data_IF_895276978536
#
_entry.id   IF_895276978536
#
_cell.length_a   1.000
_cell.length_b   1.000
_cell.length_c   1.000
_cell.angle_alpha   90.00
_cell.angle_beta   90.00
_cell.angle_gamma   90.00
#
_symmetry.space_group_name_H-M   'P 1'
#
loop_
_entity.id
_entity.type
_entity.pdbx_description
1 polymer ?
#
# COMPACT_ATOMS: atom_id res chain seq x y z
N UNK A 1 24.60 -6.65 -2.63
CA UNK A 1 23.30 -5.13 -2.60
C UNK A 1 21.36 -6.59 -2.19
N UNK A 2 21.23 -5.54 -1.38
CA UNK A 2 19.77 -6.93 -0.52
C UNK A 2 18.69 -6.46 -2.06
N UNK A 3 18.12 -7.78 -2.45
CA UNK A 3 17.08 -7.70 -3.50
C UNK A 3 15.79 -6.95 -2.15
N UNK A 4 15.85 -7.07 -0.92
CA UNK A 4 14.67 -7.52 -0.44
C UNK A 4 15.02 -5.50 0.60
N UNK A 5 14.12 -4.73 -0.12
CA UNK A 5 13.43 -3.60 1.07
C UNK A 5 12.61 -3.85 2.32
N UNK A 6 13.12 -2.85 3.20
CA UNK A 6 12.50 -3.14 4.81
C UNK A 6 12.29 -1.78 5.10
N UNK A 7 10.76 -1.75 4.95
CA UNK A 7 10.02 -0.51 5.69
C UNK A 7 9.13 -0.63 6.92
N UNK A 8 9.14 0.59 7.53
CA UNK A 8 8.71 0.55 8.79
C UNK A 8 7.08 1.25 8.65
N UNK A 9 6.08 0.02 8.89
CA UNK A 9 4.82 0.56 8.42
C UNK A 9 3.71 0.18 9.95
N UNK A 10 3.16 1.06 9.87
CA UNK A 10 2.19 0.99 11.06
C UNK A 10 1.32 -0.06 11.15
N UNK A 11 0.92 -1.18 11.97
CA UNK A 11 0.37 -2.48 12.11
C UNK A 11 -1.28 -2.36 13.40
N UNK A 12 -1.50 -3.23 13.58
CA UNK A 12 -2.66 -3.27 14.54
C UNK A 12 -2.51 -2.54 15.74
N UNK A 13 -3.36 -1.69 16.19
CA UNK A 13 -3.10 -0.58 17.20
C UNK A 13 -2.16 0.15 17.23
N UNK A 14 -1.90 0.68 16.47
CA UNK A 14 -0.66 1.30 15.68
C UNK A 14 1.08 0.70 16.02
N UNK A 15 0.63 -0.38 16.41
CA UNK A 15 2.77 -1.38 16.23
C UNK A 15 3.14 -0.90 15.27
N UNK A 16 4.39 0.03 15.27
CA UNK A 16 5.32 -0.49 14.19
C UNK A 16 5.98 -1.70 14.03
N UNK A 17 5.77 -2.49 13.00
CA UNK A 17 6.41 -3.58 11.70
C UNK A 17 7.13 -3.46 10.98
N UNK A 18 7.85 -4.49 10.58
CA UNK A 18 8.98 -4.45 9.25
C UNK A 18 8.03 -4.97 8.17
N UNK A 19 7.70 -4.46 6.96
CA UNK A 19 7.35 -4.75 6.00
C UNK A 19 8.51 -5.29 5.38
N UNK A 20 8.16 -6.17 3.95
CA UNK A 20 9.06 -6.71 3.95
C UNK A 20 8.60 -6.32 1.83
N UNK A 21 9.19 -5.81 0.99
CA UNK A 21 9.05 -5.92 -0.46
C UNK A 21 9.87 -6.23 -1.42
N UNK A 22 10.05 -6.26 -2.68
CA UNK A 22 11.20 -6.67 -3.65
C UNK A 22 11.78 -4.81 -4.09
N UNK A 23 12.99 -4.48 -4.02
CA UNK A 23 13.54 -3.22 -4.41
C UNK A 23 13.45 -3.08 -5.43
N UNK A 24 12.59 -1.64 -6.29
CA UNK A 24 11.86 -1.29 -6.92
C UNK A 24 12.80 -0.07 -7.52
N UNK A 25 13.13 0.50 -6.13
CA UNK A 25 14.03 2.02 -6.44
C UNK A 25 15.16 1.77 -6.60
N UNK A 26 16.10 2.72 -7.36
CA UNK A 26 17.42 3.14 -6.42
C UNK A 26 17.57 3.54 -5.29
N UNK A 27 19.01 3.55 -4.87
CA UNK A 27 19.84 4.23 -3.46
C UNK A 27 19.72 5.66 -3.90
N UNK A 28 19.15 6.32 -3.62
CA UNK A 28 19.02 7.65 -4.22
C UNK A 28 18.07 8.53 -2.88
N UNK A 29 18.61 9.63 -2.63
CA UNK A 29 17.67 10.61 -1.85
C UNK A 29 16.65 11.04 -2.61
N UNK A 30 15.02 11.30 -1.88
CA UNK A 30 14.30 11.66 -2.68
C UNK A 30 12.73 11.23 -1.30
N UNK A 31 11.42 11.74 -2.21
CA UNK A 31 10.16 11.81 -1.43
C UNK A 31 10.12 10.21 -1.02
N UNK A 32 9.58 9.72 -0.24
CA UNK A 32 8.72 8.80 0.15
C UNK A 32 7.81 8.14 -0.42
N UNK A 33 6.83 9.53 -0.86
CA UNK A 33 6.02 9.24 -2.21
C UNK A 33 6.41 9.36 -2.75
N UNK A 34 6.14 8.19 -3.99
CA UNK A 34 6.79 8.17 -5.32
C UNK A 34 5.61 8.05 -6.80
N UNK A 35 5.94 8.65 -7.36
CA UNK A 35 4.44 8.75 -8.78
C UNK A 35 4.87 7.56 -9.98
N UNK A 36 5.04 7.08 -10.61
CA UNK A 36 4.91 5.88 -12.00
C UNK A 36 6.24 6.28 -12.91
N UNK A 37 6.24 8.12 -12.86
CA UNK A 37 7.37 8.95 -13.43
C UNK A 37 8.38 9.24 -12.91
N UNK A 38 8.75 8.62 -11.15
CA UNK A 38 9.50 8.58 -10.34
C UNK A 38 10.63 7.87 -10.99
N UNK A 39 12.13 8.96 -11.28
CA UNK A 39 13.63 8.53 -11.98
C UNK A 39 13.97 7.19 -11.40
N UNK A 40 14.17 7.08 -9.77
CA UNK A 40 14.55 6.11 -9.24
C UNK A 40 14.06 4.80 -9.48
N UNK A 41 12.80 4.60 -10.09
CA UNK A 41 12.27 3.19 -10.68
C UNK A 41 12.84 2.72 -11.53
N UNK A 42 13.78 1.28 -11.05
CA UNK A 42 14.21 0.77 -12.28
C UNK A 42 13.79 -0.02 -13.29
N UNK A 43 14.14 0.00 -14.18
CA UNK A 43 13.37 -1.22 -15.30
C UNK A 43 12.59 -2.38 -14.90
N UNK A 44 13.28 -3.28 -14.40
CA UNK A 44 12.79 -4.47 -13.66
C UNK A 44 11.83 -3.98 -12.33
N UNK A 45 11.85 -3.12 -11.66
CA UNK A 45 11.11 -1.93 -10.62
C UNK A 45 9.32 -1.98 -11.33
N UNK A 46 9.65 -1.62 -12.88
CA UNK A 46 8.61 -0.94 -13.19
C UNK A 46 7.73 -2.04 -13.65
N UNK A 47 7.68 -3.24 -13.84
CA UNK A 47 7.44 -4.65 -13.98
C UNK A 47 7.24 -4.91 -12.60
N UNK A 48 7.83 -4.67 -11.73
CA UNK A 48 7.72 -5.58 -10.39
C UNK A 48 6.27 -4.70 -9.85
N UNK A 49 6.40 -3.39 -10.15
CA UNK A 49 5.01 -2.34 -9.56
C UNK A 49 3.97 -2.65 -10.13
N UNK A 50 4.02 -2.51 -11.92
CA UNK A 50 2.97 -2.95 -12.39
C UNK A 50 2.04 -4.26 -12.14
N UNK A 51 2.90 -5.06 -11.97
CA UNK A 51 2.14 -7.16 -11.74
C UNK A 51 1.92 -7.08 -10.43
N UNK A 52 2.33 -5.70 -9.34
CA UNK A 52 1.83 -6.26 -8.14
C UNK A 52 2.98 -6.60 -7.12
N UNK A 53 4.01 -7.78 -8.13
CA UNK A 53 4.86 -8.55 -7.54
C UNK A 53 5.72 -8.21 -6.62
N UNK A 54 6.16 -6.89 -6.64
CA UNK A 54 7.16 -6.43 -5.46
C UNK A 54 6.60 -6.52 -4.25
N UNK A 55 5.06 -6.75 -4.02
CA UNK A 55 4.83 -6.82 -2.41
C UNK A 55 4.67 -8.15 -1.95
N UNK A 56 5.30 -9.51 -3.18
CA UNK A 56 4.86 -10.83 -2.89
C UNK A 56 5.64 -10.98 -1.16
N UNK A 57 6.77 -10.38 -0.85
CA UNK A 57 7.42 -10.46 0.24
C UNK A 57 6.66 -10.61 1.90
N UNK A 58 5.55 -9.53 1.81
CA UNK A 58 5.06 -9.62 2.30
C UNK A 58 4.01 -10.45 3.17
N UNK A 59 4.18 -11.37 2.56
CA UNK A 59 3.89 -13.07 2.62
C UNK A 59 4.28 -13.50 3.99
N UNK A 60 5.45 -12.88 4.51
CA UNK A 60 6.56 -13.29 5.42
C UNK A 60 5.77 -12.36 6.62
N UNK A 61 5.30 -11.42 6.49
CA UNK A 61 3.97 -10.61 7.47
C UNK A 61 3.11 -10.92 7.86
N UNK A 62 2.35 -11.97 6.43
CA UNK A 62 1.30 -13.18 6.96
C UNK A 62 1.77 -13.79 7.75
N UNK A 63 2.72 -14.78 7.80
CA UNK A 63 2.99 -15.99 8.59
C UNK A 63 3.61 -15.40 10.19
N UNK A 64 4.22 -13.90 9.95
CA UNK A 64 4.32 -13.62 11.54
C UNK A 64 3.55 -12.98 12.34
N UNK A 65 1.73 -13.04 11.61
CA UNK A 65 0.76 -12.47 12.34
C UNK A 65 0.69 -10.87 12.55
N UNK A 66 1.55 -10.31 11.57
CA UNK A 66 1.29 -8.77 11.76
C UNK A 66 0.52 -8.35 10.36
N UNK A 67 0.06 -8.67 9.06
CA UNK A 67 -0.57 -8.59 8.55
C UNK A 67 -1.74 -9.83 8.11
N UNK A 68 -2.84 -9.35 7.60
CA UNK A 68 -3.62 -10.11 6.26
C UNK A 68 -3.47 -10.17 5.20
N UNK A 69 -4.16 -11.07 4.04
CA UNK A 69 -4.23 -11.06 2.82
C UNK A 69 -4.97 -9.82 3.01
N UNK A 70 -6.21 -9.58 3.10
CA UNK A 70 -7.28 -8.34 2.72
C UNK A 70 -7.15 -7.40 4.02
N UNK A 71 -6.95 -6.37 3.91
CA UNK A 71 -7.34 -5.45 4.92
C UNK A 71 -6.62 -3.84 4.25
N UNK A 72 -6.93 -3.17 5.21
CA UNK A 72 -6.64 -1.38 5.11
C UNK A 72 -4.73 -1.36 4.37
N UNK A 73 -4.29 -0.49 3.48
CA UNK A 73 -2.90 -0.50 3.47
C UNK A 73 -1.89 -0.14 4.56
N UNK A 74 -0.87 -0.82 5.02
CA UNK A 74 0.05 -0.37 5.58
C UNK A 74 1.01 0.97 5.39
N UNK A 75 1.07 1.76 6.43
CA UNK A 75 1.00 2.99 5.83
C UNK A 75 2.30 3.43 6.60
N UNK A 76 2.81 4.51 6.47
CA UNK A 76 4.36 4.77 6.96
C UNK A 76 4.19 5.45 8.65
N UNK A 77 4.90 5.25 9.55
CA UNK A 77 4.48 5.50 10.81
C UNK A 77 4.34 7.19 11.08
N UNK A 78 4.44 8.44 10.08
CA UNK A 78 4.12 10.06 10.01
C UNK A 78 2.86 9.96 10.06
N UNK A 79 2.40 8.98 9.69
CA UNK A 79 0.82 9.26 9.31
C UNK A 79 -0.27 8.68 10.49
N UNK A 80 0.21 8.19 11.23
CA UNK A 80 -0.50 7.17 12.59
C UNK A 80 -1.66 7.98 13.28
N UNK A 81 -1.47 9.41 13.42
CA UNK A 81 -2.58 10.38 13.62
C UNK A 81 -3.84 10.42 12.43
N UNK A 82 -3.54 10.12 11.30
CA UNK A 82 -4.82 10.46 10.25
C UNK A 82 -5.07 8.96 10.23
N UNK A 83 -5.03 7.75 11.05
CA UNK A 83 -5.99 6.63 10.84
C UNK A 83 -6.88 6.70 11.75
N UNK A 84 -8.12 6.44 11.17
CA UNK A 84 -9.03 6.06 12.44
C UNK A 84 -9.04 4.99 13.22
N UNK A 85 -9.06 5.15 14.71
CA UNK A 85 -8.91 4.29 15.72
C UNK A 85 -9.62 2.48 15.25
N UNK A 86 -10.64 2.83 14.42
CA UNK A 86 -11.18 1.61 14.02
C UNK A 86 -10.55 0.76 13.20
N UNK A 87 -9.99 1.59 12.26
CA UNK A 87 -9.11 1.05 11.33
C UNK A 87 -8.31 0.45 12.03
N UNK A 88 -7.12 0.72 13.03
CA UNK A 88 -5.58 0.36 13.45
C UNK A 88 -6.59 -0.70 14.46
N UNK A 89 -7.54 -0.55 15.24
CA UNK A 89 -8.15 -2.31 15.62
C UNK A 89 -7.87 -3.48 15.03
N UNK A 90 -7.70 -3.49 13.81
CA UNK A 90 -7.47 -4.19 13.11
C UNK A 90 -6.33 -4.99 12.26
N UNK A 91 -5.53 -5.66 11.62
CA UNK A 91 -4.40 -5.64 11.15
C UNK A 91 -4.57 -5.37 9.59
N UNK A 92 -3.48 -5.18 9.09
CA UNK A 92 -3.05 -4.50 7.41
C UNK A 92 -3.38 -5.70 6.82
N UNK A 93 -3.53 -5.35 5.12
CA UNK A 93 -3.63 -6.35 4.61
C UNK A 93 -2.49 -5.96 3.32
N UNK A 94 -2.55 -7.17 2.06
CA UNK A 94 -1.36 -6.56 1.34
C UNK A 94 -2.41 -6.32 -0.10
N UNK A 95 -3.72 -6.44 0.00
CA UNK A 95 -4.65 -5.86 -0.80
C UNK A 95 -5.75 -5.37 -0.07
N UNK A 96 -6.20 -4.47 -0.75
CA UNK A 96 -7.22 -3.88 -0.16
C UNK A 96 -8.42 -3.04 -0.74
N UNK A 97 -9.82 -2.72 -0.38
CA UNK A 97 -10.59 -1.88 -0.79
C UNK A 97 -10.08 -0.47 -1.46
N UNK A 98 -9.43 -0.04 -0.80
CA UNK A 98 -8.64 1.39 -1.04
C UNK A 98 -7.89 1.74 -2.27
N UNK A 99 -6.80 0.59 -2.64
CA UNK A 99 -6.32 0.03 -3.58
C UNK A 99 -7.40 -0.35 -4.86
N UNK A 100 -8.46 -0.42 -4.50
CA UNK A 100 -9.46 -0.94 -5.82
C UNK A 100 -10.43 -0.03 -5.86
N UNK A 101 -10.85 0.78 -5.47
CA UNK A 101 -11.29 1.85 -5.46
C UNK A 101 -10.83 3.22 -6.42
N UNK A 102 -10.74 3.03 -7.63
CA UNK A 102 -10.58 3.85 -8.52
C UNK A 102 -9.11 4.99 -8.17
N UNK A 103 -8.65 4.47 -7.15
CA UNK A 103 -7.35 5.14 -6.59
C UNK A 103 -5.92 4.75 -7.35
N UNK A 104 -5.62 5.55 -8.46
CA UNK A 104 -4.05 5.59 -9.41
C UNK A 104 -3.54 6.27 -8.19
N UNK A 105 -2.54 5.91 -7.54
CA UNK A 105 -1.78 7.18 -6.84
C UNK A 105 -0.61 7.43 -7.47
N UNK A 106 0.60 6.68 -8.23
CA UNK A 106 1.01 6.89 -9.37
C UNK A 106 0.97 7.80 -10.19
N UNK A 107 -0.42 7.78 -10.60
CA UNK A 107 -0.77 8.63 -11.35
C UNK A 107 -1.34 9.88 -11.21
N UNK A 108 -2.01 10.10 -9.96
CA UNK A 108 -1.99 11.37 -9.58
C UNK A 108 -0.71 11.88 -8.95
N UNK A 109 0.43 11.18 -8.79
CA UNK A 109 1.27 11.93 -8.21
C UNK A 109 2.23 11.90 -9.66
N UNK A 110 2.09 11.68 -10.94
CA UNK A 110 2.64 11.55 -12.16
C UNK A 110 3.08 13.09 -12.19
N UNK A 111 4.59 13.77 -12.59
CA UNK A 111 4.39 15.20 -12.55
C UNK A 111 4.70 15.97 -11.97
N UNK A 112 4.28 15.09 -10.09
CA UNK A 112 4.19 16.61 -8.78
C UNK A 112 5.83 16.41 -8.54
N UNK A 113 5.49 17.89 -8.44
CA UNK A 113 7.08 18.45 -7.60
C UNK A 113 7.26 18.27 -6.12
N UNK A 114 6.16 18.15 -5.07
CA UNK A 114 5.96 17.63 -3.94
C UNK A 114 5.67 16.19 -3.82
N UNK A 115 5.47 15.15 -4.45
CA UNK A 115 5.09 14.12 -4.43
C UNK A 115 4.31 13.80 -2.50
N UNK A 116 5.13 14.15 -1.48
CA UNK A 116 4.63 13.55 -0.47
C UNK A 116 3.66 14.92 0.33
N UNK A 117 3.51 15.96 -0.34
CA UNK A 117 2.83 16.66 -0.57
C UNK A 117 1.41 16.39 -0.95
N UNK A 118 1.46 16.12 -2.14
CA UNK A 118 0.24 16.20 -2.95
C UNK A 118 -0.13 14.46 -2.64
N UNK A 119 -0.04 13.67 -1.79
CA UNK A 119 0.10 12.34 -1.33
C UNK A 119 -1.23 12.98 -0.22
N UNK A 120 -0.48 13.75 0.68
CA UNK A 120 -1.16 14.29 1.96
C UNK A 120 -2.37 15.09 1.35
N UNK A 121 -2.60 16.10 0.69
CA UNK A 121 -3.51 16.35 0.69
C UNK A 121 -4.68 15.84 -0.94
N UNK A 122 -4.37 14.97 -1.76
CA UNK A 122 -5.04 14.59 -2.61
C UNK A 122 -5.44 13.15 -2.55
N UNK A 123 -4.45 12.44 -1.86
CA UNK A 123 -4.46 10.79 -1.97
C UNK A 123 -4.86 10.50 -0.08
N UNK A 124 -4.95 10.60 0.38
CA UNK A 124 -4.74 10.15 2.59
C UNK A 124 -6.09 10.73 2.41
N UNK A 125 -6.77 11.62 2.34
CA UNK A 125 -8.08 11.95 2.65
C UNK A 125 -9.09 10.71 2.38
N UNK A 126 -8.79 11.00 0.93
CA UNK A 126 -10.15 9.45 0.27
C UNK A 126 -9.48 8.20 0.77
N UNK A 127 -8.17 7.80 0.64
CA UNK A 127 -8.17 6.96 1.16
C UNK A 127 -8.37 6.83 2.76
N UNK A 128 -8.04 7.22 3.53
CA UNK A 128 -9.26 7.02 4.99
C UNK A 128 -10.46 6.67 5.15
N UNK A 129 -10.85 7.79 4.07
CA UNK A 129 -12.73 7.68 4.01
C UNK A 129 -12.71 5.71 3.59
N UNK A 130 -12.26 5.31 2.43
CA UNK A 130 -12.66 4.26 1.94
C UNK A 130 -11.94 3.14 3.16
N UNK A 131 -10.97 3.62 4.09
CA UNK A 131 -10.15 2.25 4.76
C UNK A 131 -11.52 2.13 5.89
N UNK A 132 -11.87 2.89 6.09
CA UNK A 132 -12.76 3.09 7.35
C UNK A 132 -14.30 2.24 7.09
N UNK A 133 -14.75 2.85 5.62
CA UNK A 133 -16.02 2.70 5.24
C UNK A 133 -15.60 0.74 4.53
N UNK A 134 -14.45 0.29 3.82
CA UNK A 134 -14.36 -1.33 4.60
C UNK A 134 -14.58 -1.55 6.01
N UNK A 135 -13.58 -1.41 6.93
CA UNK A 135 -13.16 -2.18 8.03
C UNK A 135 -14.80 -2.07 9.18
N UNK A 136 -15.81 -0.86 8.79
CA UNK A 136 -17.74 -1.11 8.86
C UNK A 136 -17.98 -1.83 8.18
N UNK A 137 -18.10 -2.36 6.96
CA UNK A 137 -18.49 -2.83 6.06
C UNK A 137 -17.99 -4.41 5.90
N UNK A 138 -16.76 -4.80 6.49
CA UNK A 138 -16.31 -6.26 6.36
C UNK A 138 -16.93 -7.28 6.69
N UNK A 139 -17.17 -8.00 5.21
CA UNK A 139 -17.43 -9.57 5.59
C UNK A 139 -16.56 -10.70 4.42
N UNK A 140 -16.66 -11.51 5.10
CA UNK A 140 -16.12 -12.73 4.14
C UNK A 140 -16.40 -12.20 2.40
N UNK A 141 -17.92 -12.22 2.22
CA UNK A 141 -18.45 -12.07 0.53
C UNK A 141 -17.42 -10.50 0.29
N UNK A 142 -17.40 -9.73 0.98
CA UNK A 142 -16.42 -8.26 0.62
C UNK A 142 -15.07 -8.76 0.24
N UNK A 143 -14.43 -9.24 1.23
CA UNK A 143 -13.32 -10.10 0.86
C UNK A 143 -12.88 -11.06 -0.02
N UNK A 144 -13.71 -11.57 -0.84
CA UNK A 144 -13.86 -12.21 -1.78
C UNK A 144 -14.08 -11.83 -3.22
N UNK A 145 -14.94 -10.68 -3.09
CA UNK A 145 -14.92 -9.16 -3.86
C UNK A 145 -13.69 -8.97 -3.75
N UNK A 146 -12.71 -8.48 -3.29
CA UNK A 146 -11.84 -7.69 -3.25
C UNK A 146 -10.55 -8.56 -3.96
N UNK A 147 -10.80 -9.61 -3.16
CA UNK A 147 -9.60 -10.78 -4.21
C UNK A 147 -9.90 -11.02 -5.56
N UNK A 148 -11.72 -11.10 -5.87
CA UNK A 148 -10.96 -11.47 -7.36
C UNK A 148 -11.18 -10.44 -7.95
N UNK A 149 -11.23 -9.41 -7.53
CA UNK A 149 -11.49 -8.33 -8.63
C UNK A 149 -10.09 -7.18 -8.74
N UNK A 150 -8.82 -7.94 -7.43
CA UNK A 150 -7.70 -7.66 -7.57
C UNK A 150 -7.02 -8.51 -8.52
N UNK A 151 -7.44 -9.83 -8.93
CA UNK A 151 -6.81 -10.99 -9.44
C UNK A 151 -7.44 -10.57 -11.12
N UNK A 152 -8.28 -9.95 -11.26
CA UNK A 152 -9.05 -9.44 -12.66
C UNK A 152 -8.88 -8.50 -13.28
N UNK A 153 -8.07 -7.53 -12.34
CA UNK A 153 -6.91 -6.46 -12.57
C UNK A 153 -5.77 -6.44 -12.84
N UNK A 154 -5.49 -7.63 -12.45
CA UNK A 154 -3.93 -8.14 -12.62
C UNK A 154 -3.67 -8.92 -14.07
N UNK A 155 -4.63 -9.11 -14.27
CA UNK A 155 -4.99 -10.67 -15.54
C UNK A 155 -5.40 -9.84 -17.23
N UNK A 156 -5.90 -8.98 -16.14
CA UNK A 156 -7.43 -8.20 -17.16
C UNK A 156 -6.62 -6.57 -17.97
N UNK A 157 -5.77 -6.33 -17.65
CA UNK A 157 -5.04 -5.57 -18.43
C UNK A 157 -3.53 -5.77 -19.80
#
# INVERSE_FOLDING_TARGET
MSIIYKAQRIGKNGKVFTCYKFKTLREEPGPSSSGDDDPRITKIGRILRKTKIDELPQIINIFKGEMTLIGWRPEDPKYLNTIHPEVLATKPGIIGWATLSDMDEGGILRGSLDPDKDYEEKILPKKRELELWYVRNKSLKLDILIFVKTIRALLGK
#
